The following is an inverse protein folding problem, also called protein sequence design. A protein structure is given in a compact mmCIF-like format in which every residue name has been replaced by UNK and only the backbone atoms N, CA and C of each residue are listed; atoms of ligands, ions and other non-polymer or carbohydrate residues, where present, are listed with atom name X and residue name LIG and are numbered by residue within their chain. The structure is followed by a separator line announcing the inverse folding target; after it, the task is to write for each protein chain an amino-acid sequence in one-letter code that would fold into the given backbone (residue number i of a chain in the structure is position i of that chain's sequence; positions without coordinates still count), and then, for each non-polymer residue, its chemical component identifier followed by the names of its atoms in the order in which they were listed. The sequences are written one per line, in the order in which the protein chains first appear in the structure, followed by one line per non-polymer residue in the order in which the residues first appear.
data_IF_044788794307
#
_entry.id   IF_044788794307
#
_cell.length_a   1.000
_cell.length_b   1.000
_cell.length_c   1.000
_cell.angle_alpha   90.00
_cell.angle_beta   90.00
_cell.angle_gamma   90.00
#
_symmetry.space_group_name_H-M   'P 1'
#
loop_
_entity.id
_entity.type
_entity.pdbx_description
1 polymer ?
#
# COMPACT_ATOMS: atom_id res chain seq x y z
N UNK A 1 -4.76 -4.39 11.39
CA UNK A 1 -4.42 -4.53 10.30
C UNK A 1 -5.22 -4.84 9.29
N UNK A 2 -4.43 -4.14 7.69
CA UNK A 2 -5.16 -4.57 6.96
C UNK A 2 -4.43 -4.94 5.76
N UNK A 3 -4.77 -5.83 4.82
CA UNK A 3 -4.60 -6.94 3.72
C UNK A 3 -4.97 -6.44 2.73
N UNK A 4 -3.92 -5.56 1.77
CA UNK A 4 -4.61 -5.23 0.27
C UNK A 4 -3.73 -5.97 -1.09
N UNK A 5 -4.39 -6.47 -2.02
CA UNK A 5 -3.75 -6.20 -3.70
C UNK A 5 -2.89 -5.23 -3.83
N UNK A 6 -2.22 -4.81 -4.57
CA UNK A 6 -0.90 -3.76 -4.79
C UNK A 6 -1.76 -3.08 -5.87
N UNK A 7 -2.86 -3.60 -6.78
CA UNK A 7 -3.53 -2.05 -7.97
C UNK A 7 -4.62 -1.60 -6.84
N UNK A 8 -5.57 -2.42 -6.03
CA UNK A 8 -6.16 -2.05 -4.80
C UNK A 8 -6.23 -0.68 -4.01
N UNK A 9 -4.81 -1.24 -3.51
CA UNK A 9 -3.92 -0.47 -2.43
C UNK A 9 -3.52 1.08 -3.12
N UNK A 10 -2.96 0.92 -4.61
CA UNK A 10 -2.69 2.05 -5.43
C UNK A 10 -3.73 3.05 -6.14
N UNK A 11 -4.75 2.74 -6.79
CA UNK A 11 -5.71 2.67 -7.99
C UNK A 11 -6.83 2.74 -7.36
N UNK A 12 -7.62 2.75 -6.74
CA UNK A 12 -8.59 3.06 -6.53
C UNK A 12 -9.50 4.40 -5.16
N UNK A 13 -8.36 5.03 -4.83
CA UNK A 13 -8.54 6.50 -4.54
C UNK A 13 -8.70 6.20 -3.28
N UNK A 14 -9.52 5.40 -2.28
CA UNK A 14 -9.98 5.40 -1.20
C UNK A 14 -9.00 4.98 0.26
N UNK A 15 -7.93 4.49 -0.56
CA UNK A 15 -6.54 4.21 0.29
C UNK A 15 -5.83 5.59 0.58
N UNK A 16 -5.93 6.40 -0.41
CA UNK A 16 -5.17 7.66 -0.61
C UNK A 16 -6.16 8.52 0.71
N UNK A 17 -7.32 8.64 0.45
CA UNK A 17 -8.32 9.26 0.90
C UNK A 17 -7.83 9.57 2.57
N UNK A 18 -8.03 8.26 2.86
CA UNK A 18 -7.82 7.12 4.24
C UNK A 18 -6.22 8.04 4.56
N UNK A 19 -5.44 8.25 4.01
CA UNK A 19 -3.82 8.25 4.59
C UNK A 19 -3.79 9.90 5.05
N UNK A 20 -5.17 10.69 3.61
CA UNK A 20 -5.21 12.09 3.86
C UNK A 20 -5.94 12.35 5.17
N UNK A 21 -6.78 11.83 5.86
CA UNK A 21 -7.52 11.79 6.99
C UNK A 21 -6.99 11.34 8.36
N UNK A 22 -5.81 10.24 7.98
CA UNK A 22 -5.45 9.46 9.21
C UNK A 22 -4.59 10.46 10.38
N UNK A 23 -4.24 11.73 9.95
CA UNK A 23 -3.68 12.71 11.14
C UNK A 23 -4.73 13.42 11.64
N UNK A 24 -5.89 13.67 11.69
CA UNK A 24 -6.93 14.32 11.60
C UNK A 24 -7.80 13.63 12.91
N UNK A 25 -7.45 14.96 14.19
CA UNK A 25 -8.40 14.58 15.24
C UNK A 25 -9.55 13.49 15.28
N UNK A 26 -10.78 14.03 14.24
CA UNK A 26 -12.28 13.06 14.67
C UNK A 26 -11.75 11.92 13.46
N UNK A 27 -10.73 11.57 13.04
CA UNK A 27 -10.57 10.36 12.16
C UNK A 27 -9.72 9.27 12.93
N UNK A 28 -8.84 9.44 14.42
CA UNK A 28 -7.82 8.84 14.43
C UNK A 28 -8.37 7.57 14.97
N UNK A 29 -7.81 6.54 14.53
CA UNK A 29 -8.01 4.90 15.10
C UNK A 29 -6.97 4.04 15.87
N UNK A 30 -5.73 4.99 16.40
CA UNK A 30 -5.13 4.30 17.24
C UNK A 30 -3.67 3.87 16.65
N UNK A 31 -3.87 4.13 14.75
CA UNK A 31 -2.44 3.15 14.14
C UNK A 31 -3.46 1.94 13.24
N UNK A 32 -2.63 2.02 12.06
CA UNK A 32 -2.97 1.12 10.97
C UNK A 32 -1.68 0.15 10.67
N UNK A 33 -1.65 -1.18 10.62
CA UNK A 33 -0.60 -1.98 9.93
C UNK A 33 -1.21 -2.40 8.27
N UNK A 34 -0.45 -1.81 7.04
CA UNK A 34 -0.67 -2.08 5.99
C UNK A 34 -0.27 -3.16 5.35
N UNK A 35 -0.26 -4.45 5.16
CA UNK A 35 0.12 -5.68 4.26
C UNK A 35 -0.37 -5.15 2.88
N UNK A 36 0.78 -5.16 1.74
CA UNK A 36 0.44 -5.16 0.24
C UNK A 36 0.80 -6.55 -0.62
N UNK A 37 -0.03 -7.33 -0.81
CA UNK A 37 0.55 -8.51 -1.20
C UNK A 37 0.77 -8.12 -2.63
N UNK A 38 2.15 -8.10 -3.00
CA UNK A 38 2.30 -7.38 -4.54
C UNK A 38 2.77 -8.08 -5.89
N UNK A 39 1.77 -8.90 -6.26
CA UNK A 39 2.06 -9.62 -7.32
C UNK A 39 2.53 -8.95 -8.58
N UNK A 40 2.38 -7.37 -8.80
CA UNK A 40 2.84 -6.68 -10.15
C UNK A 40 1.39 -6.51 -11.04
N UNK A 41 0.11 -7.24 -10.83
CA UNK A 41 -0.47 -7.36 -11.49
C UNK A 41 -1.84 -6.48 -11.38
N UNK A 42 -2.52 -5.55 -11.90
CA UNK A 42 -3.51 -4.75 -11.90
C UNK A 42 -4.81 -5.49 -12.76
N UNK A 43 -5.70 -6.61 -12.09
CA UNK A 43 -6.34 -7.36 -13.08
C UNK A 43 -5.43 -7.69 -14.71
N UNK A 44 -5.83 -7.19 -15.89
CA UNK A 44 -4.88 -7.92 -17.01
C UNK A 44 -4.03 -6.73 -17.28
N UNK A 45 -3.60 -6.08 -16.57
CA UNK A 45 -3.00 -4.87 -16.34
C UNK A 45 -1.08 -5.24 -16.33
N UNK A 46 -0.53 -5.02 -17.26
CA UNK A 46 1.13 -5.30 -17.13
C UNK A 46 1.74 -4.14 -16.04
N UNK A 47 2.81 -4.93 -15.25
CA UNK A 47 3.75 -3.91 -14.42
C UNK A 47 3.80 -2.33 -15.37
N UNK A 48 4.30 -2.75 -16.51
CA UNK A 48 4.86 -1.44 -16.67
C UNK A 48 3.71 0.00 -17.11
N UNK A 49 2.49 -0.73 -17.28
CA UNK A 49 1.46 0.18 -17.43
C UNK A 49 0.74 0.46 -16.39
N UNK A 50 0.63 -0.31 -15.13
CA UNK A 50 -0.03 -0.43 -13.97
C UNK A 50 -0.45 1.16 -13.59
N UNK A 51 1.07 1.74 -12.86
CA UNK A 51 1.34 2.94 -12.27
C UNK A 51 2.48 3.45 -12.90
N UNK A 52 2.26 4.72 -12.50
CA UNK A 52 4.03 5.82 -12.80
C UNK A 52 4.85 5.99 -11.58
N UNK A 53 4.16 5.51 -10.21
CA UNK A 53 5.41 5.08 -9.38
C UNK A 53 6.24 3.78 -9.49
N UNK A 54 7.19 2.77 -8.70
CA UNK A 54 7.67 1.81 -8.98
C UNK A 54 6.74 0.95 -7.85
N UNK A 55 6.62 1.57 -6.90
CA UNK A 55 5.88 0.84 -5.69
C UNK A 55 4.73 1.14 -6.03
N UNK A 56 3.31 0.49 -5.41
CA UNK A 56 2.36 0.41 -4.62
C UNK A 56 2.31 1.67 -3.32
N UNK A 57 3.03 1.41 -2.78
CA UNK A 57 3.34 1.65 -1.37
C UNK A 57 3.69 3.06 -1.57
N UNK A 58 4.24 3.59 -2.70
CA UNK A 58 4.86 4.75 -2.85
C UNK A 58 3.97 5.98 -2.32
N UNK A 59 2.27 5.70 -2.29
CA UNK A 59 0.97 6.30 -1.94
C UNK A 59 1.31 6.74 -0.06
N UNK A 60 1.57 5.79 0.32
CA UNK A 60 2.30 5.88 2.11
C UNK A 60 3.19 7.02 2.18
N UNK A 61 4.36 7.61 1.26
CA UNK A 61 4.98 8.40 1.57
C UNK A 61 4.46 9.87 1.64
N UNK A 62 2.84 10.02 1.26
CA UNK A 62 2.22 11.61 1.45
C UNK A 62 1.88 11.32 2.75
N UNK A 63 2.30 10.71 3.90
CA UNK A 63 2.30 10.86 4.91
C UNK A 63 3.68 10.11 6.14
N UNK A 64 4.60 10.46 5.02
CA UNK A 64 5.83 10.32 5.77
C UNK A 64 6.01 8.41 6.63
N UNK A 65 4.73 7.42 5.94
CA UNK A 65 4.41 6.38 7.25
C UNK A 65 6.00 5.12 6.52
N UNK A 66 6.62 4.55 7.57
CA UNK A 66 7.61 3.51 7.06
C UNK A 66 6.90 2.45 6.39
N UNK A 67 7.76 2.26 5.69
CA UNK A 67 7.46 1.29 4.71
C UNK A 67 8.56 0.13 4.26
N UNK A 68 7.95 -0.94 4.31
CA UNK A 68 9.31 -2.30 4.27
C UNK A 68 8.85 -3.55 3.31
N UNK A 69 9.71 -3.22 2.66
CA UNK A 69 10.15 -4.12 1.50
C UNK A 69 10.67 -5.40 1.39
N UNK A 70 9.85 -6.37 1.17
CA UNK A 70 10.14 -7.80 2.04
C UNK A 70 10.08 -8.38 0.14
N UNK A 71 11.49 -9.53 0.40
CA UNK A 71 10.80 -10.84 -0.90
C UNK A 71 9.42 -12.15 -0.31
N UNK A 72 8.42 -11.81 -0.73
CA UNK A 72 6.93 -12.41 -0.34
C UNK A 72 7.92 -14.25 -0.95
N UNK A 73 8.33 -14.39 -1.61
CA UNK A 73 8.93 -16.18 -1.92
C UNK A 73 9.93 -16.21 -0.57
N UNK A 74 9.88 -15.79 0.30
CA UNK A 74 11.31 -15.80 1.46
C UNK A 74 10.44 -15.56 2.81
N UNK A 75 9.60 -16.72 2.92
CA UNK A 75 8.85 -16.70 4.34
C UNK A 75 9.77 -16.05 5.60
N UNK A 76 11.21 -16.79 5.92
CA UNK A 76 11.71 -15.81 7.33
C UNK A 76 12.13 -14.25 6.80
N UNK A 77 11.89 -14.25 5.95
CA UNK A 77 12.52 -12.26 5.74
C UNK A 77 10.72 -11.66 5.34
N UNK A 78 9.94 -12.52 5.53
CA UNK A 78 8.60 -11.65 5.81
C UNK A 78 8.36 -11.79 7.31
N UNK A 79 8.59 -12.79 8.16
CA UNK A 79 8.37 -13.03 9.51
C UNK A 79 9.51 -12.08 9.92
#
# INVERSE_FOLDING_TARGET
VLLHGDAAFAGQGVVAECFGLSGLVGHRTGGTIHIVVNNQIGFTTAPSFSRSSPYPTDIALMVEAPIFHVNGDDPEAVV
#
